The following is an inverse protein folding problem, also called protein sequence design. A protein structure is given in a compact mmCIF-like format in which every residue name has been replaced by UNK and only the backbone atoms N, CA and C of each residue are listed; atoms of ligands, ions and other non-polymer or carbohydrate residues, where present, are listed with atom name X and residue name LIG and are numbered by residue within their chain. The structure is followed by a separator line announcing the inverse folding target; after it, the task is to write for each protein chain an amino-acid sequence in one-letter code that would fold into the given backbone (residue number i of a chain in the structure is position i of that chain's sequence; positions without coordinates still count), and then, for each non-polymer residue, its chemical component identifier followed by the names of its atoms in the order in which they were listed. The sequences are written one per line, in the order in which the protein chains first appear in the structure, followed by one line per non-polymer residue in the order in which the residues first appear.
data_IF_636667120325
#
_entry.id   IF_636667120325
#
_cell.length_a   1.000
_cell.length_b   1.000
_cell.length_c   1.000
_cell.angle_alpha   90.00
_cell.angle_beta   90.00
_cell.angle_gamma   90.00
#
_symmetry.space_group_name_H-M   'P 1'
#
loop_
_entity.id
_entity.type
_entity.pdbx_description
1 polymer ?
#
# COMPACT_ATOMS: atom_id res chain seq x y z
N UNK A 1 13.14 5.69 1.32
CA UNK A 1 12.28 4.95 2.46
C UNK A 1 11.45 6.81 2.99
N UNK A 2 12.01 7.86 3.00
CA UNK A 2 11.04 9.20 3.55
C UNK A 2 10.19 9.06 2.05
N UNK A 3 10.66 9.22 0.89
CA UNK A 3 10.26 9.90 -0.05
C UNK A 3 9.25 8.36 -0.66
N UNK A 4 9.45 6.99 -0.40
CA UNK A 4 8.34 6.50 -0.70
C UNK A 4 7.04 5.79 -0.32
N UNK A 5 7.47 6.56 1.56
CA UNK A 5 6.29 6.83 2.70
C UNK A 5 5.58 7.80 2.26
N UNK A 6 5.80 9.27 1.80
CA UNK A 6 5.22 10.35 1.21
C UNK A 6 4.59 9.59 0.08
N UNK A 7 4.95 9.21 -0.79
CA UNK A 7 4.43 8.39 -2.10
C UNK A 7 3.13 8.13 -2.11
N UNK A 8 3.23 7.15 -1.04
CA UNK A 8 2.42 5.90 -0.26
C UNK A 8 1.37 7.01 0.00
N UNK A 9 1.01 7.57 1.30
CA UNK A 9 0.62 8.12 2.60
C UNK A 9 -0.45 9.73 0.72
N UNK A 10 0.46 10.19 -0.17
CA UNK A 10 -0.09 10.97 -1.07
C UNK A 10 -0.82 9.94 -2.22
N UNK A 11 -0.40 8.41 -2.51
CA UNK A 11 -1.33 8.04 -3.23
C UNK A 11 -2.82 6.91 -2.62
N UNK A 12 -2.50 6.76 -1.53
CA UNK A 12 -3.67 6.09 -0.81
C UNK A 12 -5.00 7.49 -0.52
N UNK A 13 -4.05 8.39 0.16
CA UNK A 13 -4.75 9.87 0.46
C UNK A 13 -5.70 10.45 -0.94
N UNK A 14 -5.09 10.13 -1.68
CA UNK A 14 -6.08 10.59 -3.16
C UNK A 14 -7.40 9.55 -3.27
N UNK A 15 -7.41 8.62 -3.07
CA UNK A 15 -8.33 7.89 -3.12
C UNK A 15 -9.47 7.91 -2.29
N UNK A 16 -9.27 8.78 -1.01
CA UNK A 16 -10.37 9.16 -0.01
C UNK A 16 -11.37 10.21 -0.04
N UNK A 17 -10.65 11.28 -1.29
CA UNK A 17 -11.16 12.17 -1.55
C UNK A 17 -12.69 12.75 -2.04
N UNK A 18 -12.98 11.42 -3.09
CA UNK A 18 -14.11 11.48 -3.53
C UNK A 18 -15.05 10.29 -3.78
N UNK A 19 -16.14 9.87 -3.96
CA UNK A 19 -16.79 8.66 -4.25
C UNK A 19 -17.42 9.07 -5.72
N UNK A 20 -17.26 10.31 -6.16
CA UNK A 20 -18.36 10.45 -7.01
C UNK A 20 -17.44 10.22 -8.43
N UNK A 21 -18.03 9.49 -9.06
CA UNK A 21 -17.91 9.30 -10.65
C UNK A 21 -18.06 10.33 -11.40
N UNK A 22 -17.02 10.70 -12.23
CA UNK A 22 -16.22 10.27 -12.99
C UNK A 22 -14.61 10.61 -12.45
N UNK A 23 -14.79 11.49 -11.41
CA UNK A 23 -13.20 12.07 -10.47
C UNK A 23 -13.20 10.85 -9.74
N UNK A 24 -13.41 10.73 -9.03
CA UNK A 24 -13.37 9.17 -8.05
C UNK A 24 -12.43 8.19 -8.87
N UNK A 25 -12.70 7.94 -10.59
CA UNK A 25 -11.44 7.04 -10.92
C UNK A 25 -10.48 7.97 -11.65
N UNK A 26 -10.23 8.70 -11.79
CA UNK A 26 -9.06 9.50 -12.38
C UNK A 26 -8.28 10.16 -11.02
N UNK A 27 -8.68 9.84 -9.76
CA UNK A 27 -7.97 9.86 -8.49
C UNK A 27 -7.75 8.62 -8.35
N UNK A 28 -8.13 7.70 -7.85
CA UNK A 28 -7.88 5.85 -8.14
C UNK A 28 -6.42 6.04 -8.89
N UNK A 29 -7.08 6.53 -10.00
CA UNK A 29 -5.82 5.70 -11.42
C UNK A 29 -4.36 6.59 -10.89
N UNK A 30 -4.44 7.52 -10.43
CA UNK A 30 -3.44 8.47 -10.09
C UNK A 30 -3.01 7.96 -9.21
N UNK A 31 -3.62 7.76 -7.87
CA UNK A 31 -3.03 6.99 -6.76
C UNK A 31 -2.31 5.97 -6.73
N UNK A 32 -2.81 5.02 -7.49
CA UNK A 32 -2.34 3.45 -8.07
C UNK A 32 -0.92 3.90 -9.04
N UNK A 33 -0.57 5.00 -9.83
CA UNK A 33 0.36 5.60 -10.34
C UNK A 33 1.62 6.05 -9.67
N UNK A 34 1.01 6.78 -8.23
CA UNK A 34 2.14 7.36 -7.26
C UNK A 34 2.85 6.03 -6.64
N UNK A 35 1.63 4.90 -5.88
CA UNK A 35 2.17 3.70 -5.01
C UNK A 35 2.81 2.92 -5.96
N UNK A 36 3.03 2.77 -7.11
CA UNK A 36 3.75 1.57 -8.41
C UNK A 36 5.05 2.09 -8.27
N UNK A 37 5.42 3.97 -8.38
CA UNK A 37 6.69 4.36 -8.28
C UNK A 37 7.23 3.94 -7.09
N UNK A 38 6.58 4.33 -5.83
CA UNK A 38 6.48 3.34 -4.49
C UNK A 38 7.46 2.30 -4.03
N UNK A 39 6.50 1.38 -4.65
CA UNK A 39 6.62 -0.08 -4.91
C UNK A 39 8.38 -0.21 -5.40
N UNK A 40 8.14 0.40 -6.33
CA UNK A 40 9.56 -0.14 -7.36
C UNK A 40 10.79 0.15 -6.22
N UNK A 41 10.84 0.84 -5.59
CA UNK A 41 12.05 1.80 -4.76
C UNK A 41 11.80 0.84 -3.14
N UNK A 42 10.71 0.55 -2.95
CA UNK A 42 10.55 -0.24 -2.12
C UNK A 42 10.75 -2.00 -2.26
N UNK A 43 10.70 -2.16 -3.37
CA UNK A 43 11.26 -3.59 -3.44
C UNK A 43 13.37 -3.55 -3.48
N UNK A 44 13.27 -2.41 -3.55
CA UNK A 44 14.63 -2.70 -4.00
C UNK A 44 15.29 -2.02 -2.48
N UNK A 45 14.27 -1.74 -1.73
CA UNK A 45 15.11 -1.47 -0.07
C UNK A 45 15.20 -2.96 0.67
N UNK A 46 15.08 -4.11 1.08
CA UNK A 46 15.97 -5.02 1.28
C UNK A 46 17.19 -5.25 1.45
N UNK A 47 17.59 -5.40 -0.01
CA UNK A 47 18.92 -5.76 0.12
C UNK A 47 19.82 -4.37 0.50
N UNK A 48 19.21 -3.02 0.10
CA UNK A 48 20.12 -2.32 0.35
C UNK A 48 20.32 -1.84 2.07
N UNK A 49 18.93 -2.05 2.23
CA UNK A 49 19.26 -1.57 3.77
C UNK A 49 19.66 -2.67 5.23
N UNK A 50 19.98 -4.40 4.10
CA UNK A 50 20.46 -5.32 4.77
C UNK A 50 21.99 -5.30 4.53
N UNK A 51 22.25 -4.59 3.72
CA UNK A 51 23.50 -4.48 3.34
C UNK A 51 24.63 -3.01 4.18
N UNK A 52 23.74 -2.29 4.83
CA UNK A 52 24.36 -1.43 5.26
C UNK A 52 24.19 -1.51 6.62
N UNK A 53 23.69 -2.11 7.57
CA UNK A 53 23.00 -2.33 8.74
C UNK A 53 23.53 -4.12 9.31
N UNK A 54 23.88 -4.94 7.96
CA UNK A 54 24.19 -6.39 8.93
C UNK A 54 25.62 -6.67 7.88
N UNK A 55 26.08 -7.61 8.57
CA UNK A 55 27.14 -8.75 7.84
C UNK A 55 27.02 -9.12 6.86
N UNK A 56 27.60 -9.70 5.59
CA UNK A 56 27.84 -10.33 4.76
C UNK A 56 27.08 -11.28 5.26
N UNK A 57 27.10 -12.36 6.27
CA UNK A 57 26.88 -13.96 5.91
C UNK A 57 25.62 -13.85 6.16
N UNK A 58 25.11 -12.41 7.35
CA UNK A 58 23.53 -12.27 7.71
C UNK A 58 22.87 -12.05 6.86
N UNK A 59 23.06 -11.11 5.41
CA UNK A 59 22.37 -10.20 4.99
C UNK A 59 20.87 -10.73 4.11
N UNK A 60 21.04 -11.95 3.77
CA UNK A 60 20.27 -13.20 3.32
C UNK A 60 19.33 -13.26 3.62
N UNK A 61 19.32 -13.60 5.13
CA UNK A 61 18.25 -14.02 6.76
C UNK A 61 17.55 -12.56 6.79
N UNK A 62 18.10 -11.24 6.96
CA UNK A 62 17.22 -10.22 7.31
C UNK A 62 16.28 -9.89 5.74
N UNK A 63 17.36 -10.17 4.66
CA UNK A 63 16.16 -9.82 3.60
C UNK A 63 15.12 -10.69 3.41
N UNK A 64 14.66 -11.94 3.81
CA UNK A 64 14.32 -13.11 3.86
C UNK A 64 12.98 -12.32 4.83
N UNK A 65 13.63 -12.30 6.32
CA UNK A 65 12.31 -12.26 7.42
C UNK A 65 11.49 -10.83 7.10
N UNK A 66 12.32 -9.63 6.31
CA UNK A 66 11.41 -8.50 5.16
C UNK A 66 10.17 -9.30 4.73
N UNK A 67 10.76 -10.07 3.41
CA UNK A 67 9.79 -10.90 2.38
C UNK A 67 8.97 -11.61 2.94
N UNK A 68 9.21 -12.36 3.90
CA UNK A 68 8.07 -13.03 4.62
C UNK A 68 7.20 -12.06 5.41
N UNK A 69 7.76 -10.89 6.27
CA UNK A 69 6.44 -10.32 6.83
C UNK A 69 5.78 -9.42 6.02
N UNK A 70 6.22 -9.02 4.68
CA UNK A 70 5.37 -8.34 3.35
C UNK A 70 4.48 -9.66 3.38
N UNK A 71 4.86 -10.53 2.88
CA UNK A 71 4.10 -11.84 2.40
C UNK A 71 2.75 -12.17 3.21
N UNK A 72 3.01 -12.04 4.61
CA UNK A 72 2.10 -12.12 5.83
C UNK A 72 1.03 -10.84 5.53
N UNK A 73 1.61 -9.56 5.62
CA UNK A 73 0.29 -8.39 5.39
C UNK A 73 -0.09 -8.15 4.22
N UNK A 74 0.14 -9.11 3.14
CA UNK A 74 -0.77 -9.30 1.76
C UNK A 74 -1.77 -10.25 2.35
N UNK A 75 -1.09 -11.34 2.73
CA UNK A 75 -2.46 -12.27 3.33
C UNK A 75 -3.27 -11.47 4.39
N UNK A 76 -2.92 -10.85 5.14
CA UNK A 76 -3.84 -10.76 6.09
C UNK A 76 -4.88 -9.50 5.34
N UNK A 77 -4.39 -8.95 4.48
CA UNK A 77 -4.98 -7.35 3.75
C UNK A 77 -6.30 -8.47 3.25
N UNK A 78 -5.96 -9.32 2.31
CA UNK A 78 -6.67 -10.60 1.51
C UNK A 78 -8.44 -10.79 2.19
N UNK A 79 -7.90 -10.74 4.00
CA UNK A 79 -8.77 -11.53 4.93
C UNK A 79 -10.21 -10.10 4.72
N UNK A 80 -8.78 -8.95 5.45
CA UNK A 80 -9.97 -7.83 6.20
C UNK A 80 -10.63 -7.42 4.76
N UNK A 81 -10.96 -7.39 3.50
CA UNK A 81 -11.69 -6.72 2.16
C UNK A 81 -12.38 -7.14 2.63
N UNK A 82 -13.12 -8.54 2.44
CA UNK A 82 -14.63 -9.49 2.24
C UNK A 82 -14.83 -9.35 4.13
N UNK A 83 -14.38 -8.51 5.10
CA UNK A 83 -14.69 -8.80 6.46
C UNK A 83 -15.35 -7.43 6.28
N UNK A 84 -14.63 -6.65 5.96
CA UNK A 84 -15.27 -5.16 6.00
C UNK A 84 -16.61 -5.15 5.12
N UNK A 85 -16.79 -5.36 4.07
CA UNK A 85 -17.69 -4.79 2.81
C UNK A 85 -18.48 -5.86 2.65
N UNK A 86 -20.18 -5.81 2.82
CA UNK A 86 -20.78 -7.06 2.48
C UNK A 86 -21.28 -7.18 0.98
N UNK A 87 -21.41 -8.68 1.23
CA UNK A 87 -21.36 -9.57 0.37
C UNK A 87 -23.07 -9.55 -0.25
N UNK A 88 -23.07 -9.52 -1.87
CA UNK A 88 -24.61 -9.55 -2.34
C UNK A 88 -25.17 -11.22 -1.52
N UNK A 89 -25.97 -11.60 -1.06
CA UNK A 89 -26.18 -12.34 -0.72
C UNK A 89 -27.28 -12.85 -1.75
N UNK A 90 -27.05 -14.00 -2.50
CA UNK A 90 -28.38 -14.54 -3.48
C UNK A 90 -29.29 -15.70 -2.89
N UNK A 91 -30.58 -14.58 -2.64
CA UNK A 91 -31.40 -15.29 -1.71
C UNK A 91 -32.19 -16.14 -2.47
N UNK A 92 -31.68 -17.31 -2.35
CA UNK A 92 -32.89 -18.59 -2.49
C UNK A 92 -34.04 -18.81 -1.14
N UNK A 93 -34.66 -18.72 -1.43
CA UNK A 93 -36.18 -19.47 -0.52
C UNK A 93 -36.24 -18.43 0.28
N UNK A 94 -36.87 -17.24 0.76
CA UNK A 94 -37.99 -16.57 1.75
C UNK A 94 -39.13 -16.42 1.26
N UNK A 95 -40.44 -16.69 1.47
CA UNK A 95 -41.53 -15.79 1.38
C UNK A 95 -41.40 -15.22 2.27
N UNK A 96 -42.07 -13.71 1.97
CA UNK A 96 -43.22 -12.96 2.77
C UNK A 96 -42.63 -12.63 4.64
N UNK A 97 -41.49 -11.42 4.22
CA UNK A 97 -40.90 -10.76 5.08
C UNK A 97 -40.16 -9.36 4.44
N UNK A 98 -40.86 -8.37 3.99
CA UNK A 98 -40.37 -7.11 3.75
C UNK A 98 -39.60 -6.49 4.67
N UNK A 99 -37.97 -7.06 4.62
CA UNK A 99 -37.25 -5.96 5.54
C UNK A 99 -36.83 -4.67 4.61
N UNK A 100 -36.93 -3.83 5.52
CA UNK A 100 -36.33 -2.54 4.93
C UNK A 100 -34.72 -2.21 4.92
N UNK A 101 -34.27 -3.28 4.04
CA UNK A 101 -32.85 -3.35 3.74
C UNK A 101 -32.52 -3.25 2.15
N UNK A 102 -31.47 -2.67 1.67
CA UNK A 102 -31.28 -2.72 0.32
C UNK A 102 -30.59 -3.87 -0.06
N UNK A 103 -31.90 -4.38 -0.94
CA UNK A 103 -32.04 -6.34 -1.47
C UNK A 103 -30.98 -5.72 -2.59
N UNK A 104 -30.33 -7.02 -3.09
CA UNK A 104 -30.16 -6.69 -4.30
C UNK A 104 -30.87 -6.84 -5.47
N UNK A 105 -31.82 -6.57 -6.10
CA UNK A 105 -32.62 -6.97 -7.04
C UNK A 105 -31.60 -7.45 -8.15
N UNK A 106 -31.80 -8.72 -9.67
CA UNK A 106 -31.20 -9.44 -10.49
C UNK A 106 -30.47 -8.49 -11.20
N UNK A 107 -30.51 -7.38 -11.41
CA UNK A 107 -29.83 -6.70 -12.13
C UNK A 107 -28.16 -5.71 -11.64
N UNK A 108 -28.02 -5.81 -10.21
CA UNK A 108 -27.36 -5.25 -9.37
C UNK A 108 -26.74 -3.65 -9.53
N UNK A 109 -27.93 -3.11 -10.00
CA UNK A 109 -28.13 -1.35 -10.27
C UNK A 109 -28.96 -0.40 -9.58
N UNK A 110 -29.48 -1.05 -8.56
CA UNK A 110 -29.98 -0.76 -7.12
C UNK A 110 -29.33 0.63 -6.72
N UNK A 111 -29.40 2.09 -6.73
CA UNK A 111 -28.64 2.78 -6.29
C UNK A 111 -28.54 3.11 -4.89
N UNK A 112 -29.15 2.49 -4.18
CA UNK A 112 -28.99 1.80 -2.60
C UNK A 112 -27.83 1.17 -2.27
N UNK A 113 -28.17 0.30 -3.12
CA UNK A 113 -26.96 -1.04 -2.95
C UNK A 113 -25.40 -0.64 -2.90
N UNK A 114 -25.41 0.45 -4.48
CA UNK A 114 -24.13 0.88 -4.66
C UNK A 114 -23.62 1.87 -4.09
N UNK A 115 -24.38 2.85 -3.10
CA UNK A 115 -24.41 3.94 -2.15
C UNK A 115 -23.95 2.92 -1.30
N UNK A 116 -24.04 1.87 -0.28
CA UNK A 116 -24.08 1.10 0.64
C UNK A 116 -22.53 0.35 0.60
N UNK A 117 -22.58 -0.13 -0.01
CA UNK A 117 -21.27 -0.79 -0.75
C UNK A 117 -19.43 0.43 -1.06
N UNK A 118 -20.39 1.44 -1.33
CA UNK A 118 -19.40 2.63 -1.73
C UNK A 118 -18.76 3.16 0.22
N UNK A 119 -20.13 3.55 0.51
CA UNK A 119 -19.62 3.97 2.21
C UNK A 119 -18.75 3.00 2.80
N UNK A 120 -18.70 1.79 2.61
CA UNK A 120 -18.20 0.56 3.68
C UNK A 120 -16.71 0.49 2.55
N UNK A 121 -16.27 0.56 1.36
CA UNK A 121 -15.11 0.91 0.43
C UNK A 121 -14.29 2.10 1.11
N UNK A 122 -15.20 3.22 0.99
CA UNK A 122 -14.57 4.42 1.66
C UNK A 122 -13.59 4.19 2.94
N UNK A 123 -15.08 3.80 3.91
CA UNK A 123 -14.12 3.29 5.34
C UNK A 123 -13.13 2.50 5.43
N UNK A 124 -12.97 1.76 4.11
CA UNK A 124 -11.63 0.55 4.00
C UNK A 124 -10.31 1.50 3.65
N UNK A 125 -10.87 2.45 2.71
CA UNK A 125 -9.88 3.30 2.22
C UNK A 125 -9.31 4.20 3.39
N UNK A 126 -9.92 5.13 4.36
CA UNK A 126 -9.73 5.84 5.30
C UNK A 126 -9.13 5.01 6.36
N UNK A 127 -9.15 3.83 6.37
CA UNK A 127 -8.42 3.08 7.50
C UNK A 127 -7.16 2.58 7.10
N UNK A 128 -6.76 1.81 5.95
CA UNK A 128 -5.89 2.32 4.95
C UNK A 128 -5.32 3.40 5.10
N UNK A 129 -5.36 4.47 4.44
CA UNK A 129 -4.70 5.57 4.87
C UNK A 129 -4.20 6.42 5.92
N UNK A 130 -4.56 5.99 6.76
CA UNK A 130 -4.35 6.26 8.45
C UNK A 130 -3.58 4.83 8.63
N UNK A 131 -3.38 4.53 8.40
CA UNK A 131 -2.51 3.43 8.82
C UNK A 131 -1.01 3.34 8.16
N UNK A 132 -0.90 4.17 6.86
CA UNK A 132 -0.22 4.28 6.11
C UNK A 132 0.49 5.82 6.93
N UNK A 133 -0.25 7.02 7.09
CA UNK A 133 0.49 8.19 7.40
C UNK A 133 0.71 7.29 8.58
N UNK A 134 0.24 6.94 9.71
CA UNK A 134 0.89 6.33 11.25
C UNK A 134 2.22 5.96 10.84
N UNK A 135 2.20 4.87 10.02
CA UNK A 135 3.72 4.73 9.26
C UNK A 135 4.86 5.53 8.72
N UNK A 136 4.16 6.48 7.84
CA UNK A 136 4.71 7.81 7.63
C UNK A 136 5.54 8.54 8.40
N UNK A 137 4.92 8.77 9.44
CA UNK A 137 4.72 9.68 10.80
C UNK A 137 6.27 8.87 11.79
N UNK A 138 5.57 8.02 11.66
CA UNK A 138 6.83 7.15 12.19
C UNK A 138 8.42 6.95 11.88
N UNK A 139 8.23 6.88 10.25
CA UNK A 139 9.78 6.50 9.95
C UNK A 139 9.99 8.28 9.70
N UNK A 140 9.19 9.14 9.73
CA UNK A 140 9.70 10.43 9.81
C UNK A 140 10.61 10.48 11.45
N UNK A 141 10.01 10.31 12.43
CA UNK A 141 10.45 10.39 13.74
C UNK A 141 11.59 8.85 14.20
N UNK A 142 11.29 8.36 13.73
CA UNK A 142 12.33 7.22 13.76
C UNK A 142 13.64 6.85 12.99
N UNK A 143 13.83 7.44 11.74
CA UNK A 143 14.67 7.15 10.93
C UNK A 143 15.34 8.24 10.57
N UNK A 144 15.81 9.50 11.29
CA UNK A 144 16.51 10.80 10.96
C UNK A 144 17.92 9.41 10.34
N UNK A 145 18.37 10.16 9.19
CA UNK A 145 18.76 9.99 7.51
C UNK A 145 20.20 9.24 8.17
N UNK A 146 21.00 8.93 8.98
CA UNK A 146 21.92 8.40 9.14
C UNK A 146 21.77 7.27 10.76
N UNK A 147 22.52 5.93 10.69
CA UNK A 147 22.54 5.56 12.02
C UNK A 147 24.02 6.03 11.88
N UNK A 148 23.97 6.10 14.01
CA UNK A 148 24.78 7.08 14.02
C UNK A 148 26.34 6.70 14.30
N UNK A 149 26.36 4.73 14.31
CA UNK A 149 27.81 4.23 13.99
C UNK A 149 27.79 3.28 13.04
N UNK A 150 28.65 3.35 12.00
CA UNK A 150 28.91 2.52 10.18
C UNK A 150 29.26 1.60 10.81
N UNK A 151 28.90 0.48 10.88
CA UNK A 151 29.76 -0.87 11.10
C UNK A 151 30.46 -1.75 10.22
N UNK A 152 30.96 -1.18 9.02
CA UNK A 152 32.13 -1.40 8.60
C UNK A 152 32.85 -1.20 7.09
N UNK A 153 33.57 -1.03 7.00
CA UNK A 153 34.83 0.06 5.85
C UNK A 153 34.39 -0.41 5.10
N UNK A 154 33.63 -1.12 3.96
CA UNK A 154 32.74 -0.97 2.90
C UNK A 154 31.55 -0.13 2.68
N UNK A 155 31.04 0.51 3.53
CA UNK A 155 30.54 1.67 3.56
C UNK A 155 30.72 3.10 3.24
N UNK A 156 32.68 3.11 2.66
CA UNK A 156 33.11 3.79 2.84
C UNK A 156 33.32 3.67 0.91
N UNK A 157 32.80 2.74 0.55
CA UNK A 157 32.96 2.94 -0.90
C UNK A 157 32.20 3.74 -1.61
N UNK A 158 32.86 5.14 -2.50
CA UNK A 158 31.82 6.12 -2.75
C UNK A 158 30.46 5.84 -3.64
N UNK A 159 29.56 6.19 -3.23
CA UNK A 159 28.62 5.55 -4.87
C UNK A 159 28.65 6.04 -5.99
N UNK A 160 28.59 4.56 -6.81
CA UNK A 160 29.01 5.12 -8.20
C UNK A 160 27.59 5.96 -8.71
N UNK A 161 28.18 6.68 -9.39
CA UNK A 161 27.82 7.75 -10.31
C UNK A 161 26.69 7.70 -10.89
N UNK A 162 25.29 7.85 -10.56
CA UNK A 162 24.12 7.19 -11.35
C UNK A 162 24.16 7.65 -12.45
N UNK A 163 24.15 9.42 -12.94
CA UNK A 163 24.59 9.75 -14.01
C UNK A 163 25.81 9.12 -15.00
N UNK A 164 26.90 8.43 -14.34
CA UNK A 164 27.41 7.74 -15.57
C UNK A 164 27.23 6.02 -15.72
N UNK A 165 26.28 5.72 -14.83
CA UNK A 165 26.41 4.64 -15.45
C UNK A 165 24.61 4.62 -16.27
N UNK A 166 23.79 6.14 -15.93
CA UNK A 166 22.91 6.06 -16.82
C UNK A 166 23.33 6.44 -18.51
N UNK A 167 24.34 7.10 -18.71
CA UNK A 167 25.13 7.72 -19.46
C UNK A 167 26.08 6.24 -20.57
N UNK A 168 26.44 4.86 -19.81
CA UNK A 168 27.26 4.24 -19.86
C UNK A 168 25.88 3.16 -20.70
N UNK A 169 24.92 3.29 -20.83
CA UNK A 169 23.79 2.23 -20.97
C UNK A 169 23.20 2.87 -21.98
N UNK A 170 23.33 4.24 -22.63
CA UNK A 170 22.98 5.00 -23.38
C UNK A 170 23.78 4.99 -24.80
N UNK A 171 24.86 5.06 -24.10
CA UNK A 171 26.45 4.75 -25.14
C UNK A 171 26.39 3.65 -26.07
#
# INVERSE_FOLDING_TARGET
MIGTAVLVLAGSGLRCITTRTPAATWLIHTGQFLDGLAGIITMAAPPVVSSVWFPPEQRTLATGINVFISYMGYAVAFVIGPLVVTQPTNSTNQTGHQVNGCQPEDNGTDPCFINMNAEQILRLMYIETGFAGLLCLAVVLHFPSKPATPPSISASTERMNYKASFLAVIR
#
